data_IF_283611145812
#
_entry.id   IF_283611145812
#
_cell.length_a   1.000
_cell.length_b   1.000
_cell.length_c   1.000
_cell.angle_alpha   90.00
_cell.angle_beta   90.00
_cell.angle_gamma   90.00
#
_symmetry.space_group_name_H-M   'P 1'
#
loop_
_entity.id
_entity.type
_entity.pdbx_description
1 polymer ?
#
# COMPACT_ATOMS: atom_id res chain seq x y z
N UNK A 1 0.83 9.39 19.20
CA UNK A 1 -0.65 8.21 19.07
C UNK A 1 -0.60 6.66 19.33
N UNK A 2 -1.41 6.13 19.09
CA UNK A 2 -1.75 5.06 19.02
C UNK A 2 -1.95 4.84 17.57
N UNK A 3 -0.90 3.39 17.10
CA UNK A 3 -0.58 3.11 15.88
C UNK A 3 -2.62 2.38 15.04
N UNK A 4 -2.03 3.09 14.15
CA UNK A 4 -3.36 3.08 13.32
C UNK A 4 -3.60 1.92 12.77
N UNK A 5 -4.72 0.96 12.30
CA UNK A 5 -4.92 -0.04 12.25
C UNK A 5 -6.09 -0.53 11.55
N UNK A 6 -6.15 -1.54 10.59
CA UNK A 6 -7.88 -1.73 10.01
C UNK A 6 -8.90 -1.45 10.76
N UNK A 7 -8.49 -1.65 12.34
CA UNK A 7 -10.13 -1.58 12.67
C UNK A 7 -10.32 -0.26 13.09
N UNK A 8 -9.25 0.66 13.38
CA UNK A 8 -9.03 2.23 13.55
C UNK A 8 -10.13 2.51 12.48
N UNK A 9 -9.41 2.13 11.20
CA UNK A 9 -9.80 3.03 10.09
C UNK A 9 -11.30 2.66 9.96
N UNK A 10 -12.27 1.47 10.34
CA UNK A 10 -13.83 0.91 10.53
C UNK A 10 -14.05 2.01 11.55
N UNK A 11 -13.53 2.19 12.82
CA UNK A 11 -13.83 2.93 13.87
C UNK A 11 -14.55 4.43 13.52
N UNK A 12 -13.20 5.19 12.86
CA UNK A 12 -13.57 6.75 12.58
C UNK A 12 -14.48 6.45 11.25
N UNK A 13 -14.93 5.27 10.46
CA UNK A 13 -15.94 5.80 9.51
C UNK A 13 -17.33 5.45 9.70
N UNK A 14 -17.47 4.59 10.94
CA UNK A 14 -18.37 4.66 11.46
C UNK A 14 -18.67 5.55 12.90
N UNK A 15 -17.97 6.46 12.52
CA UNK A 15 -18.18 8.00 13.75
C UNK A 15 -18.34 9.00 12.76
N UNK A 16 -18.50 8.76 11.74
CA UNK A 16 -18.20 9.68 10.31
C UNK A 16 -16.82 10.73 10.43
N UNK A 17 -15.72 10.40 10.88
CA UNK A 17 -14.90 11.37 10.90
C UNK A 17 -13.77 10.44 9.69
N UNK A 18 -13.25 12.02 9.23
CA UNK A 18 -12.39 11.95 7.41
C UNK A 18 -11.15 10.75 8.13
N UNK A 19 -10.87 9.83 7.05
CA UNK A 19 -9.39 9.52 6.83
C UNK A 19 -8.57 10.44 6.42
N UNK A 20 -7.24 10.68 6.41
CA UNK A 20 -6.25 11.14 6.01
C UNK A 20 -5.33 9.72 5.08
N UNK A 21 -4.92 10.68 4.13
CA UNK A 21 -4.55 9.42 3.05
C UNK A 21 -3.59 10.39 1.93
N UNK A 22 -2.11 9.93 1.78
CA UNK A 22 -1.66 10.60 1.04
C UNK A 22 -0.11 9.76 0.65
N UNK A 23 0.03 9.75 -0.61
CA UNK A 23 1.42 8.88 -1.20
C UNK A 23 2.86 9.29 -0.50
N UNK A 24 3.84 8.48 -0.12
CA UNK A 24 4.91 8.51 -0.34
C UNK A 24 5.58 7.20 -0.34
N UNK A 25 6.85 7.86 -0.86
CA UNK A 25 8.06 6.83 -1.66
C UNK A 25 9.49 6.40 -0.44
N UNK A 26 9.55 7.06 0.33
CA UNK A 26 11.07 7.70 1.12
C UNK A 26 10.59 7.73 2.09
N UNK A 27 12.11 6.74 3.25
CA UNK A 27 11.21 7.37 4.68
C UNK A 27 11.54 8.77 5.31
N UNK A 28 12.15 9.77 4.49
CA UNK A 28 11.72 11.48 5.13
C UNK A 28 10.36 11.67 4.75
N UNK A 29 9.81 11.63 3.51
CA UNK A 29 8.51 12.27 3.86
C UNK A 29 8.13 11.19 4.53
N UNK A 30 7.77 9.49 4.50
CA UNK A 30 6.93 9.35 5.64
C UNK A 30 6.94 9.34 7.05
N UNK A 31 8.23 9.73 7.50
CA UNK A 31 8.12 10.21 8.75
C UNK A 31 7.68 11.41 8.87
N UNK A 32 7.76 12.26 7.88
CA UNK A 32 7.37 13.86 7.88
C UNK A 32 5.54 13.88 8.08
N UNK A 33 4.97 13.07 7.32
CA UNK A 33 4.17 12.30 7.59
C UNK A 33 3.02 11.92 8.30
N UNK A 34 4.14 10.66 9.06
CA UNK A 34 3.52 9.85 10.58
C UNK A 34 3.54 11.41 11.30
N UNK A 35 4.38 11.68 11.39
CA UNK A 35 4.62 13.18 12.72
C UNK A 35 3.36 14.09 12.35
N UNK A 36 3.30 14.11 10.93
CA UNK A 36 1.84 15.04 10.86
C UNK A 36 0.17 14.33 11.36
N UNK A 37 1.00 13.13 11.55
CA UNK A 37 -0.92 12.48 12.22
C UNK A 37 -1.48 11.71 11.26
N UNK A 38 -0.95 11.75 9.59
CA UNK A 38 -1.14 11.18 8.30
C UNK A 38 -1.92 9.61 8.68
N UNK A 39 -3.12 9.41 8.79
CA UNK A 39 -4.04 8.00 9.03
C UNK A 39 -3.31 7.08 8.16
N UNK A 40 -3.02 6.92 6.87
CA UNK A 40 -2.69 5.99 5.72
C UNK A 40 -1.33 6.41 5.19
N UNK A 41 -1.14 5.94 4.29
CA UNK A 41 0.58 5.95 3.38
C UNK A 41 0.09 5.16 2.86
N UNK A 42 -0.08 5.91 0.59
CA UNK A 42 -0.52 4.91 0.14
C UNK A 42 0.90 4.62 -0.48
N UNK A 43 1.81 3.73 -0.72
CA UNK A 43 3.04 3.27 -1.89
C UNK A 43 2.16 2.97 -3.29
N UNK A 44 1.67 3.92 -4.00
CA UNK A 44 1.61 3.38 -5.71
C UNK A 44 2.58 3.29 -6.36
N UNK A 45 1.88 2.51 -7.16
CA UNK A 45 2.58 1.80 -8.58
C UNK A 45 2.90 3.24 -9.35
N UNK A 46 1.96 4.76 -9.51
CA UNK A 46 2.42 5.82 -9.69
C UNK A 46 4.21 5.94 -9.26
N UNK A 47 4.60 5.46 -8.69
CA UNK A 47 5.94 5.81 -8.46
C UNK A 47 7.05 5.32 -10.09
N UNK A 48 6.09 4.76 -10.89
CA UNK A 48 7.21 4.43 -12.30
C UNK A 48 7.18 5.61 -13.04
N UNK A 49 5.69 6.64 -12.91
CA UNK A 49 5.83 8.35 -13.74
C UNK A 49 6.52 9.10 -12.54
N UNK A 50 6.13 8.99 -11.21
CA UNK A 50 6.86 9.99 -10.68
C UNK A 50 8.30 10.46 -10.04
N UNK A 51 8.38 8.81 -9.79
CA UNK A 51 10.20 9.18 -9.52
C UNK A 51 11.04 8.07 -10.05
N UNK A 52 10.22 7.25 -11.55
CA UNK A 52 11.37 6.30 -12.27
C UNK A 52 11.65 7.20 -13.47
N UNK A 53 10.61 8.25 -13.90
CA UNK A 53 10.42 8.94 -15.05
C UNK A 53 9.79 8.43 -16.39
N UNK A 54 8.88 7.33 -16.46
CA UNK A 54 8.14 6.33 -17.30
C UNK A 54 7.26 7.18 -17.45
N UNK A 55 6.49 6.94 -18.62
CA UNK A 55 5.36 7.34 -19.36
C UNK A 55 4.36 6.80 -19.07
N UNK A 56 4.25 5.11 -18.28
CA UNK A 56 3.18 4.76 -17.46
C UNK A 56 3.49 3.89 -16.54
N UNK A 57 2.70 3.72 -15.96
CA UNK A 57 2.62 2.44 -14.30
C UNK A 57 3.07 0.91 -14.55
N UNK A 58 2.87 0.64 -16.21
CA UNK A 58 3.34 -0.83 -16.56
C UNK A 58 4.36 -1.07 -16.12
N UNK A 59 5.91 -0.49 -16.08
CA UNK A 59 6.73 -1.35 -16.17
C UNK A 59 7.15 -1.08 -14.84
N UNK A 60 6.63 -0.91 -13.71
CA UNK A 60 6.92 -1.26 -12.73
C UNK A 60 6.51 -2.68 -12.15
N UNK A 61 7.50 -3.03 -11.45
CA UNK A 61 7.74 -4.27 -11.10
C UNK A 61 7.19 -4.33 -8.84
N UNK A 62 6.75 -5.82 -8.95
CA UNK A 62 6.57 -6.25 -7.59
C UNK A 62 8.21 -5.60 -6.61
N UNK A 63 9.19 -6.04 -7.42
CA UNK A 63 11.00 -5.51 -6.38
C UNK A 63 10.55 -3.56 -5.84
N UNK A 64 10.03 -3.39 -7.26
CA UNK A 64 10.05 -1.76 -6.77
C UNK A 64 9.26 -1.35 -5.92
N UNK A 65 8.15 -2.11 -5.66
CA UNK A 65 7.17 -1.43 -4.82
C UNK A 65 7.73 -1.85 -3.43
N UNK A 66 8.25 -3.22 -3.33
CA UNK A 66 8.23 -4.00 -2.25
C UNK A 66 9.77 -2.80 -1.94
N UNK A 67 10.63 -2.58 -2.60
CA UNK A 67 11.98 -1.40 -1.92
C UNK A 67 11.30 -0.13 -1.42
N UNK A 68 10.11 0.27 -1.95
CA UNK A 68 9.57 1.67 -1.45
C UNK A 68 8.94 1.42 -0.32
N UNK A 69 7.92 0.16 -0.22
CA UNK A 69 7.79 -0.04 1.08
C UNK A 69 8.46 -0.10 2.08
N UNK A 70 9.38 -0.67 1.89
CA UNK A 70 10.62 -0.62 3.04
C UNK A 70 11.01 0.27 3.47
N UNK A 71 11.04 1.49 2.36
CA UNK A 71 11.94 2.48 2.67
C UNK A 71 10.39 3.71 3.38
N UNK A 72 9.67 3.55 2.91
CA UNK A 72 8.01 4.40 3.72
C UNK A 72 8.40 3.85 5.11
N UNK A 73 8.40 1.87 5.33
CA UNK A 73 8.19 1.60 6.35
C UNK A 73 8.99 2.19 7.62
N UNK A 74 10.32 2.21 7.20
CA UNK A 74 11.21 2.68 8.30
C UNK A 74 11.16 3.99 8.81
N UNK A 75 10.00 4.64 7.89
CA UNK A 75 9.83 6.26 7.98
C UNK A 75 8.86 6.61 9.33
N UNK A 76 7.92 5.46 9.15
CA UNK A 76 6.86 5.58 10.03
C UNK A 76 6.44 4.58 11.32
N UNK A 77 6.00 4.70 12.25
CA UNK A 77 5.93 4.26 13.79
C UNK A 77 4.32 4.25 13.60
N UNK A 78 3.61 4.83 13.54
CA UNK A 78 1.96 4.94 13.49
C UNK A 78 1.13 5.21 12.11
N UNK A 79 1.47 5.12 11.08
CA UNK A 79 0.66 5.62 10.29
C UNK A 79 0.42 3.87 9.05
N UNK A 80 -0.88 3.84 9.24
CA UNK A 80 -1.02 2.82 8.12
C UNK A 80 -0.74 2.48 7.01
N UNK A 81 0.35 1.54 6.38
CA UNK A 81 0.51 1.32 5.03
C UNK A 81 -0.08 0.60 3.81
N UNK A 82 -0.07 1.05 3.08
CA UNK A 82 -0.96 0.34 1.97
C UNK A 82 -0.07 0.71 0.71
N UNK A 83 -0.16 -0.61 -0.07
CA UNK A 83 0.79 -0.51 -1.07
C UNK A 83 0.07 -1.63 -2.04
N UNK A 84 0.56 -0.90 -3.55
CA UNK A 84 0.02 -0.92 -4.75
C UNK A 84 0.35 -2.57 -5.09
N UNK A 85 -0.40 -3.39 -5.99
CA UNK A 85 0.01 -4.76 -6.56
C UNK A 85 0.26 -3.90 -8.06
N UNK A 86 1.16 -3.81 -8.44
CA UNK A 86 1.59 -3.62 -10.16
C UNK A 86 0.68 -4.27 -10.99
N UNK A 87 0.79 -4.04 -12.29
CA UNK A 87 0.33 -4.32 -13.64
C UNK A 87 1.26 -5.95 -13.70
N UNK A 88 0.06 -6.74 -13.64
CA UNK A 88 0.04 -8.04 -13.89
C UNK A 88 0.89 -8.97 -12.87
N UNK A 89 0.95 -8.40 -11.78
CA UNK A 89 1.20 -8.97 -10.36
C UNK A 89 0.48 -9.65 -9.65
N UNK A 90 -0.58 -9.89 -10.25
CA UNK A 90 -1.69 -10.95 -9.55
C UNK A 90 -2.80 -11.11 -10.57
N UNK A 91 -2.13 -11.70 -11.94
CA UNK A 91 -2.99 -12.30 -13.09
C UNK A 91 -3.36 -13.90 -12.88
N UNK A 92 -2.86 -14.10 -11.79
CA UNK A 92 -3.38 -15.80 -10.52
C UNK A 92 -3.98 -15.73 -9.81
N UNK A 93 -4.36 -16.36 -8.91
CA UNK A 93 -4.63 -16.34 -7.46
C UNK A 93 -3.44 -17.14 -6.94
N UNK A 94 -2.17 -17.34 -7.23
CA UNK A 94 -1.35 -17.91 -6.36
C UNK A 94 0.08 -16.77 -6.82
N UNK A 95 0.06 -16.34 -7.91
CA UNK A 95 0.79 -15.18 -8.27
C UNK A 95 0.12 -13.66 -7.47
N UNK A 96 -1.24 -14.00 -6.96
CA UNK A 96 -1.20 -12.86 -6.09
C UNK A 96 -1.11 -12.69 -4.67
N UNK A 97 -1.39 -14.01 -4.21
CA UNK A 97 -0.56 -14.59 -2.71
C UNK A 97 0.83 -14.16 -2.65
N UNK A 98 1.86 -14.88 -3.42
CA UNK A 98 3.31 -14.77 -3.65
C UNK A 98 3.53 -13.22 -3.04
N UNK A 99 3.14 -12.61 -4.12
CA UNK A 99 3.59 -11.00 -4.60
C UNK A 99 2.33 -10.02 -3.19
N UNK A 100 1.36 -10.62 -3.16
CA UNK A 100 1.23 -9.56 -1.90
C UNK A 100 1.58 -10.15 -0.36
N UNK A 101 1.91 -11.45 -0.17
CA UNK A 101 3.36 -11.50 1.08
C UNK A 101 4.21 -11.05 0.70
N UNK A 102 5.30 -10.70 -0.38
CA UNK A 102 6.02 -10.04 -0.57
C UNK A 102 5.65 -8.50 -0.30
N UNK A 103 4.93 -7.71 -0.17
CA UNK A 103 4.58 -6.43 -0.27
C UNK A 103 4.22 -6.37 1.60
N UNK A 104 3.43 -7.64 1.93
CA UNK A 104 3.34 -7.18 3.72
C UNK A 104 4.66 -7.80 4.06
N UNK A 105 5.84 -8.64 3.49
CA UNK A 105 6.83 -8.73 4.69
C UNK A 105 7.94 -7.34 4.19
N UNK A 106 7.64 -6.58 3.12
CA UNK A 106 7.93 -5.41 3.04
C UNK A 106 7.54 -4.33 4.26
N UNK A 107 6.75 -4.39 4.93
CA UNK A 107 5.89 -3.52 5.64
C UNK A 107 4.44 -3.03 5.47
N UNK A 108 4.02 -3.45 4.37
CA UNK A 108 2.17 -2.87 4.38
C UNK A 108 1.55 -3.51 4.83
N UNK A 109 0.45 -2.74 5.30
CA UNK A 109 -0.62 -4.00 6.08
C UNK A 109 -1.84 -3.63 5.34
N UNK A 110 -1.79 -3.38 4.62
CA UNK A 110 -2.58 -3.82 3.31
C UNK A 110 -2.32 -3.39 2.10
N UNK A 111 -2.57 -4.65 0.97
CA UNK A 111 -2.50 -4.82 -0.76
C UNK A 111 -3.46 -4.31 -1.00
N UNK A 112 -3.09 -2.70 -2.35
CA UNK A 112 -4.66 -2.74 -3.31
C UNK A 112 -4.30 -3.24 -4.28
N UNK A 113 -5.19 -3.66 -4.76
CA UNK A 113 -5.74 -4.60 -6.57
C UNK A 113 -6.44 -3.86 -7.34
N UNK A 114 -6.66 -3.77 -8.38
CA UNK A 114 -7.48 -2.46 -9.32
C UNK A 114 -8.19 -3.99 -10.67
N UNK A 115 -9.20 -3.81 -10.51
CA UNK A 115 -9.94 -4.63 -11.65
C UNK A 115 -11.66 -5.12 -10.63
N UNK A 116 -11.98 -5.54 -11.40
CA UNK A 116 -13.06 -5.91 -11.58
C UNK A 116 -13.74 -7.46 -11.09
N UNK A 117 -14.81 -7.43 -11.42
CA UNK A 117 -15.52 -9.17 -10.90
C UNK A 117 -14.62 -10.71 -10.56
N UNK A 118 -13.95 -10.33 -11.60
CA UNK A 118 -12.68 -11.52 -12.13
C UNK A 118 -12.18 -12.08 -10.59
N UNK A 119 -11.68 -10.85 -9.85
CA UNK A 119 -10.60 -10.77 -8.80
C UNK A 119 -11.60 -11.35 -7.79
N UNK A 120 -12.62 -11.40 -7.41
CA UNK A 120 -13.19 -11.96 -6.42
C UNK A 120 -12.80 -12.87 -5.49
N UNK A 121 -12.60 -14.09 -6.34
CA UNK A 121 -12.07 -15.28 -5.42
C UNK A 121 -10.70 -15.35 -5.04
N UNK A 122 -9.58 -14.26 -5.70
CA UNK A 122 -8.57 -13.39 -5.22
C UNK A 122 -8.47 -12.47 -3.80
N UNK A 123 -9.47 -12.10 -3.79
CA UNK A 123 -9.41 -11.00 -2.66
C UNK A 123 -10.03 -11.52 -1.82
N UNK A 124 -10.93 -12.59 -2.13
CA UNK A 124 -11.50 -13.47 -1.09
C UNK A 124 -10.46 -14.05 -0.23
N UNK A 125 -9.48 -14.86 -0.94
CA UNK A 125 -8.22 -15.40 -0.31
C UNK A 125 -7.17 -14.57 0.09
N UNK A 126 -6.94 -13.48 -0.20
CA UNK A 126 -6.34 -12.80 0.24
C UNK A 126 -6.29 -12.05 1.54
N UNK A 127 -7.39 -11.93 1.68
CA UNK A 127 -8.38 -11.81 3.39
C UNK A 127 -8.07 -12.61 4.65
N UNK A 128 -7.72 -13.68 4.55
CA UNK A 128 -7.16 -14.34 5.94
C UNK A 128 -6.21 -13.33 6.39
#
# INVERSE_FOLDING_TARGET
MAKITTASLLNMKQQGEKISTITAYDASFAKLFDQAGIHAILIGDSLGMVLQGQDSTLPVTIDDMAYHTRCVKRGVEETLIIADMPFMSYATTEQAYTNAAKLMQAGASIVKLEGGQWLESTLSLIHI
#
